data_IF_271982476259
#
_entry.id   IF_271982476259
#
_cell.length_a   1.000
_cell.length_b   1.000
_cell.length_c   1.000
_cell.angle_alpha   90.00
_cell.angle_beta   90.00
_cell.angle_gamma   90.00
#
_symmetry.space_group_name_H-M   'P 1'
#
loop_
_entity.id
_entity.type
_entity.pdbx_description
1 polymer ?
#
# COMPACT_ATOMS: atom_id res chain seq x y z
N UNK A 1 -7.55 9.22 4.73
CA UNK A 1 -7.30 9.18 3.58
C UNK A 1 -6.62 9.64 2.97
N UNK A 2 -6.02 9.00 2.11
CA UNK A 2 -4.92 9.94 1.31
C UNK A 2 -4.99 10.08 -0.11
N UNK A 3 -5.00 11.07 -1.23
CA UNK A 3 -5.08 11.41 -2.26
C UNK A 3 -4.11 11.33 -3.33
N UNK A 4 -3.68 10.05 -3.59
CA UNK A 4 -2.88 9.93 -4.78
C UNK A 4 -2.90 10.61 -6.08
N UNK A 5 -1.67 11.27 -6.64
CA UNK A 5 -2.27 11.91 -8.32
C UNK A 5 -1.08 11.24 -8.93
N UNK A 6 -2.09 10.92 -9.90
CA UNK A 6 -1.36 10.40 -11.10
C UNK A 6 -1.50 11.23 -12.97
N UNK A 7 -1.32 11.27 -13.88
CA UNK A 7 -1.68 12.13 -14.78
C UNK A 7 -2.79 11.87 -15.68
N UNK A 8 -3.79 12.58 -16.54
CA UNK A 8 -4.34 12.98 -17.66
C UNK A 8 -5.67 12.92 -18.43
N UNK A 9 -6.84 13.59 -18.38
CA UNK A 9 -7.77 13.49 -19.49
C UNK A 9 -9.39 12.55 -19.24
N UNK A 10 -8.87 11.46 -18.23
CA UNK A 10 -10.19 10.70 -17.77
C UNK A 10 -10.23 11.00 -16.22
N UNK A 11 -10.91 11.00 -15.75
CA UNK A 11 -11.29 10.82 -14.37
C UNK A 11 -11.53 9.95 -13.95
N UNK A 12 -10.80 8.82 -13.82
CA UNK A 12 -10.34 7.08 -13.28
C UNK A 12 -9.88 7.31 -11.87
N UNK A 13 -10.24 6.76 -11.17
CA UNK A 13 -9.72 6.49 -9.87
C UNK A 13 -9.77 4.81 -9.31
N UNK A 14 -9.00 4.45 -8.66
CA UNK A 14 -8.76 3.38 -7.91
C UNK A 14 -8.97 3.36 -6.76
N UNK A 15 -9.33 2.33 -5.72
CA UNK A 15 -9.45 2.31 -4.72
C UNK A 15 -8.72 0.90 -4.56
N UNK A 16 -7.41 0.61 -3.07
CA UNK A 16 -7.66 0.14 -2.30
C UNK A 16 -8.07 -0.89 -1.27
N UNK A 17 -9.29 -1.63 -1.67
CA UNK A 17 -10.47 -2.35 -0.47
C UNK A 17 -9.35 -2.55 0.72
N UNK A 18 -8.63 -4.04 0.35
CA UNK A 18 -8.08 -4.63 1.57
C UNK A 18 -6.28 -4.92 0.82
N UNK A 19 -5.76 -4.77 2.05
CA UNK A 19 -4.25 -4.82 1.79
C UNK A 19 -3.95 -6.27 3.19
N UNK A 20 -3.41 -7.30 3.09
CA UNK A 20 -2.61 -8.16 4.23
C UNK A 20 -1.78 -8.53 3.69
N UNK A 21 -1.10 -9.09 5.10
CA UNK A 21 -0.08 -9.72 4.85
C UNK A 21 0.32 -10.89 6.12
N UNK A 22 1.00 -12.27 5.21
CA UNK A 22 1.59 -12.91 6.74
C UNK A 22 3.54 -12.73 6.18
N UNK A 23 3.56 -12.72 7.42
CA UNK A 23 5.33 -12.50 7.98
C UNK A 23 6.61 -13.60 7.75
N UNK A 24 5.91 -14.18 6.81
CA UNK A 24 6.98 -15.57 6.33
C UNK A 24 7.63 -15.18 5.60
N UNK A 25 7.99 -14.14 4.49
CA UNK A 25 8.83 -13.62 3.73
C UNK A 25 10.54 -13.79 3.84
N UNK A 26 10.84 -15.20 3.09
CA UNK A 26 12.61 -14.68 3.05
C UNK A 26 13.29 -14.21 2.30
N UNK A 27 14.50 -13.56 2.60
CA UNK A 27 14.72 -13.16 3.95
C UNK A 27 13.51 -12.22 4.49
N UNK A 28 13.89 -12.43 5.58
CA UNK A 28 12.66 -11.50 6.82
C UNK A 28 13.39 -9.74 6.12
N UNK A 29 14.21 -9.41 6.39
CA UNK A 29 15.05 -8.33 5.86
C UNK A 29 14.34 -7.41 5.31
N UNK A 30 13.62 -8.10 4.04
CA UNK A 30 13.17 -7.04 2.69
C UNK A 30 12.11 -7.44 2.05
N UNK A 31 11.18 -8.15 3.73
CA UNK A 31 9.92 -8.15 3.49
C UNK A 31 9.41 -6.72 3.03
N UNK A 32 9.77 -5.90 3.93
CA UNK A 32 8.94 -4.35 3.88
C UNK A 32 9.21 -3.81 2.29
N UNK A 33 10.60 -3.81 1.61
CA UNK A 33 10.81 -3.41 0.50
C UNK A 33 9.99 -3.65 -0.75
N UNK A 34 10.18 -5.75 -0.77
CA UNK A 34 9.36 -6.13 -1.50
C UNK A 34 7.63 -5.53 -1.70
N UNK A 35 6.96 -5.42 -0.66
CA UNK A 35 5.48 -5.31 -0.06
C UNK A 35 5.37 -3.36 -0.72
N UNK A 36 6.45 -2.88 -0.61
CA UNK A 36 6.59 -1.42 -1.46
C UNK A 36 6.60 -1.60 -2.49
N UNK A 37 7.68 -2.36 -3.22
CA UNK A 37 7.48 -2.61 -4.78
C UNK A 37 6.42 -3.24 -5.22
N UNK A 38 5.71 -4.45 -4.58
CA UNK A 38 4.02 -4.57 -5.30
C UNK A 38 3.05 -3.45 -5.32
N UNK A 39 3.11 -2.56 -4.48
CA UNK A 39 2.01 -1.74 -4.23
C UNK A 39 2.74 -0.37 -5.20
N UNK A 40 4.10 -0.27 -5.79
CA UNK A 40 4.55 0.96 -6.21
C UNK A 40 4.17 0.17 -8.10
N UNK A 41 4.19 -0.71 -8.21
CA UNK A 41 4.42 -1.77 -9.73
C UNK A 41 2.63 -1.32 -10.33
N UNK A 42 2.12 -2.08 -8.99
CA UNK A 42 0.49 -1.73 -9.16
C UNK A 42 -0.23 0.14 -9.56
N UNK A 43 0.63 1.07 -8.69
CA UNK A 43 0.47 2.24 -9.00
C UNK A 43 0.95 2.97 -10.80
N UNK A 44 1.79 2.42 -10.74
CA UNK A 44 2.72 2.33 -12.19
C UNK A 44 2.02 1.86 -13.28
N UNK A 45 1.29 0.77 -13.00
CA UNK A 45 0.85 -0.24 -13.98
C UNK A 45 -0.82 0.69 -13.69
N UNK A 46 -1.59 0.81 -12.82
CA UNK A 46 -2.83 1.22 -13.25
C UNK A 46 -2.70 2.82 -14.09
N UNK A 47 -1.71 3.59 -13.68
CA UNK A 47 -1.40 5.12 -14.48
C UNK A 47 -1.08 4.38 -15.56
N UNK A 48 -0.39 3.73 -16.36
CA UNK A 48 0.13 3.60 -17.74
C UNK A 48 -1.39 2.98 -18.49
N UNK A 49 -2.26 2.58 -17.36
CA UNK A 49 -3.89 2.09 -17.91
C UNK A 49 -5.03 3.39 -17.61
N UNK A 50 -4.34 4.93 -17.48
CA UNK A 50 -5.03 5.83 -17.94
C UNK A 50 -5.78 6.02 -16.43
N UNK A 51 -5.70 5.39 -15.22
CA UNK A 51 -5.94 6.04 -14.06
C UNK A 51 -4.97 7.29 -13.29
N UNK A 52 -6.17 8.36 -13.21
CA UNK A 52 -5.73 9.93 -12.66
C UNK A 52 -5.49 9.92 -11.02
N UNK A 53 -6.14 8.96 -10.09
CA UNK A 53 -5.76 8.64 -8.80
C UNK A 53 -5.95 7.71 -8.14
N UNK A 54 -5.30 7.22 -7.17
CA UNK A 54 -5.17 6.17 -6.50
C UNK A 54 -5.77 6.61 -4.69
N UNK A 55 -6.48 6.05 -4.28
CA UNK A 55 -6.73 6.03 -2.83
C UNK A 55 -6.83 5.42 -1.79
N UNK A 56 -6.00 5.47 -1.03
CA UNK A 56 -5.41 4.31 0.13
C UNK A 56 -5.91 4.82 1.26
N UNK A 57 -6.87 3.89 2.23
CA UNK A 57 -7.35 4.07 3.37
C UNK A 57 -6.39 3.51 4.48
N UNK A 58 -5.77 3.91 5.11
CA UNK A 58 -5.19 3.53 6.30
C UNK A 58 -6.12 3.54 7.19
N UNK A 59 -6.36 2.02 7.48
CA UNK A 59 -7.29 1.59 8.41
C UNK A 59 -6.39 0.34 8.69
N UNK A 60 -5.89 -0.02 10.07
CA UNK A 60 -5.18 -1.31 10.78
C UNK A 60 -6.09 -2.54 11.13
N UNK A 61 -6.26 -3.28 10.91
CA UNK A 61 -6.98 -4.71 11.36
C UNK A 61 -6.95 -4.49 13.03
N UNK A 62 -8.00 -4.58 13.49
CA UNK A 62 -8.72 -4.85 15.01
C UNK A 62 -7.99 -6.25 15.48
N UNK A 63 -8.19 -6.64 16.37
CA UNK A 63 -7.51 -7.60 17.32
C UNK A 63 -8.83 -8.66 16.61
N UNK A 64 -8.12 -9.99 16.61
CA UNK A 64 -9.83 -11.01 16.31
C UNK A 64 -9.62 -10.52 14.41
N UNK A 65 -10.16 -9.85 13.98
CA UNK A 65 -10.47 -9.37 12.71
C UNK A 65 -9.67 -9.55 11.48
N UNK A 66 -9.31 -10.59 11.11
CA UNK A 66 -8.29 -10.77 9.43
C UNK A 66 -9.07 -10.12 8.24
N UNK A 67 -8.16 -9.63 7.32
CA UNK A 67 -8.70 -8.91 6.47
C UNK A 67 -8.70 -10.22 4.70
N UNK A 68 -7.51 -10.57 4.77
CA UNK A 68 -7.18 -11.23 4.06
C UNK A 68 -7.21 -12.81 4.73
N UNK A 69 -6.10 -12.97 5.32
CA UNK A 69 -5.72 -14.00 5.74
C UNK A 69 -5.96 -14.33 7.03
N UNK A 70 -6.70 -15.67 6.97
CA UNK A 70 -7.38 -16.25 8.11
C UNK A 70 -6.15 -16.67 8.97
N UNK A 71 -6.78 -16.50 10.25
CA UNK A 71 -5.67 -17.29 11.24
C UNK A 71 -4.20 -17.00 11.18
N UNK A 72 -3.69 -15.55 11.18
CA UNK A 72 -2.58 -14.90 11.13
C UNK A 72 -1.67 -15.73 12.67
N UNK A 73 -0.40 -15.59 12.43
CA UNK A 73 0.70 -16.34 12.96
C UNK A 73 0.47 -15.40 14.55
N UNK A 74 0.25 -15.26 15.94
CA UNK A 74 0.35 -15.41 16.72
C UNK A 74 1.30 -14.23 17.22
N UNK A 75 2.56 -14.72 16.89
CA UNK A 75 3.38 -13.83 17.05
C UNK A 75 3.53 -12.47 15.88
N UNK A 76 2.77 -12.55 15.02
CA UNK A 76 2.81 -11.41 14.38
C UNK A 76 1.85 -10.06 14.77
N UNK A 77 2.68 -9.04 14.94
CA UNK A 77 1.90 -7.74 15.72
C UNK A 77 1.46 -6.99 14.59
N UNK A 78 0.02 -6.68 15.01
CA UNK A 78 -0.84 -5.76 14.35
C UNK A 78 0.10 -4.45 14.18
N UNK A 79 -0.15 -3.84 13.60
CA UNK A 79 0.51 -2.29 13.13
C UNK A 79 -0.80 -1.67 13.60
N UNK A 80 -0.17 -0.07 14.46
CA UNK A 80 -0.63 0.63 14.81
C UNK A 80 -0.98 1.74 13.70
N UNK A 81 -1.96 2.48 14.08
CA UNK A 81 -2.24 3.45 12.65
C UNK A 81 -1.23 4.46 12.31
N UNK A 82 -0.68 4.80 13.55
CA UNK A 82 0.55 5.44 13.22
C UNK A 82 1.71 4.90 12.64
N UNK A 83 1.82 4.07 12.83
CA UNK A 83 3.53 3.00 12.10
C UNK A 83 2.76 2.61 10.48
N UNK A 84 1.52 2.24 10.37
CA UNK A 84 0.61 2.16 9.38
C UNK A 84 0.77 3.23 7.99
N UNK A 85 0.42 4.28 8.89
CA UNK A 85 0.38 5.54 8.15
C UNK A 85 1.65 5.93 7.65
N UNK A 86 3.25 5.92 8.44
CA UNK A 86 4.34 5.89 8.09
C UNK A 86 5.00 5.14 7.17
N UNK A 87 4.16 3.87 7.48
CA UNK A 87 4.44 2.81 6.46
C UNK A 87 4.15 2.96 5.21
N UNK A 88 3.09 4.15 4.59
CA UNK A 88 2.34 3.91 3.47
C UNK A 88 3.05 5.28 3.11
N UNK A 89 3.51 6.29 3.71
CA UNK A 89 4.46 7.24 3.20
C UNK A 89 5.44 6.96 2.82
N UNK A 90 6.34 6.10 3.54
CA UNK A 90 7.58 5.69 2.96
C UNK A 90 7.51 4.99 1.63
N UNK A 91 6.32 4.32 1.39
CA UNK A 91 6.18 3.42 0.16
C UNK A 91 5.80 4.59 -0.86
N UNK A 92 5.14 5.67 -0.73
CA UNK A 92 4.81 6.82 -1.80
C UNK A 92 6.28 7.96 -1.91
N UNK A 93 6.66 8.14 -0.92
CA UNK A 93 7.90 8.90 -0.88
C UNK A 93 8.87 8.18 -1.88
N UNK A 94 9.32 7.13 -1.50
CA UNK A 94 9.91 6.15 -3.09
C UNK A 94 9.32 6.17 -4.18
N UNK A 95 8.24 5.92 -4.33
CA UNK A 95 7.20 6.17 -6.00
C UNK A 95 7.66 7.14 -6.29
N UNK A 96 7.67 9.01 -5.24
CA UNK A 96 7.59 10.15 -5.58
C UNK A 96 9.19 10.08 -6.31
N UNK A 97 10.33 9.35 -5.71
CA UNK A 97 11.45 9.70 -5.95
C UNK A 97 11.76 9.09 -7.69
N UNK A 98 11.14 8.16 -7.31
CA UNK A 98 10.68 7.05 -8.87
C UNK A 98 9.91 7.91 -10.20
N UNK A 99 9.89 8.99 -9.28
CA UNK A 99 9.06 9.45 -10.53
C UNK A 99 7.27 8.98 -11.61
N UNK A 100 6.85 7.99 -10.10
CA UNK A 100 5.99 7.19 -10.66
C UNK A 100 4.54 7.51 -10.31
N UNK A 101 4.69 8.51 -8.88
CA UNK A 101 3.49 9.24 -8.17
C UNK A 101 4.43 10.65 -8.24
N UNK A 102 3.20 11.75 -8.35
CA UNK A 102 3.29 13.20 -8.59
C UNK A 102 3.13 13.73 -6.91
N UNK A 103 2.26 13.43 -6.49
CA UNK A 103 2.20 13.83 -4.70
C UNK A 103 0.94 12.68 -3.99
N UNK A 104 0.72 13.02 -2.98
CA UNK A 104 -0.20 12.14 -1.69
C UNK A 104 -0.89 12.45 -0.91
#
# INVERSE_FOLDING_TARGET
MLNVVLYQIHIAFIYISYLDTVHFFRPKLYHQHVYHEILIGYLDNVKQHGYMYAHIWDCPANEGVDYIFCCRPPEQLLSKLKRLQDWCRKMLDKAIAERLVIDY
#
